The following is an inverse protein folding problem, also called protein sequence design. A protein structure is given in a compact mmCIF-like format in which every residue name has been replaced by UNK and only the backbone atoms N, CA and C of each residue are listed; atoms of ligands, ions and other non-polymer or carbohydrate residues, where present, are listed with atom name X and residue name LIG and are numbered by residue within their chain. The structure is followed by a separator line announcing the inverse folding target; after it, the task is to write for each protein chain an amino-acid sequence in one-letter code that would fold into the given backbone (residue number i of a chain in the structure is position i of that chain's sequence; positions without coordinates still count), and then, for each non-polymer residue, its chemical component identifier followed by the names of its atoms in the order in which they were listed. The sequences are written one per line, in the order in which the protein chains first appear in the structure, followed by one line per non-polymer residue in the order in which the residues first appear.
data_IF_951926902029
#
_entry.id   IF_951926902029
#
_cell.length_a   1.000
_cell.length_b   1.000
_cell.length_c   1.000
_cell.angle_alpha   90.00
_cell.angle_beta   90.00
_cell.angle_gamma   90.00
#
_symmetry.space_group_name_H-M   'P 1'
#
loop_
_entity.id
_entity.type
_entity.pdbx_description
1 polymer ?
#
# COMPACT_ATOMS: atom_id res chain seq x y z
N UNK A 1 5.29 -8.00 -8.95
CA UNK A 1 5.59 -6.81 -10.50
C UNK A 1 4.72 -6.47 -11.05
N UNK A 2 4.42 -5.12 -11.54
CA UNK A 2 3.66 -4.47 -12.20
C UNK A 2 4.31 -3.72 -13.55
N UNK A 3 4.69 -4.36 -14.80
CA UNK A 3 5.01 -4.02 -15.68
C UNK A 3 4.60 -2.89 -16.68
N UNK A 4 5.43 -1.80 -17.02
CA UNK A 4 5.02 -1.19 -18.41
C UNK A 4 5.07 -1.85 -19.13
N UNK A 5 4.63 -1.54 -20.31
CA UNK A 5 4.06 -1.89 -21.69
C UNK A 5 5.71 -2.75 -22.26
N UNK A 6 6.49 -2.08 -21.98
CA UNK A 6 8.19 -2.33 -22.19
C UNK A 6 8.45 -3.41 -21.61
N UNK A 7 7.76 -4.06 -20.44
CA UNK A 7 8.39 -5.04 -19.70
C UNK A 7 8.95 -4.80 -18.32
N UNK A 8 9.48 -3.35 -18.45
CA UNK A 8 10.01 -2.55 -17.19
C UNK A 8 9.23 -2.60 -15.98
N UNK A 9 10.00 -3.43 -14.87
CA UNK A 9 9.29 -4.03 -13.42
C UNK A 9 9.20 -2.16 -12.93
N UNK A 10 7.95 -1.65 -12.70
CA UNK A 10 7.80 -0.39 -12.10
C UNK A 10 8.00 -0.30 -10.43
N UNK A 11 7.58 -1.70 -9.91
CA UNK A 11 7.10 -2.01 -8.42
C UNK A 11 7.56 -3.59 -8.01
N UNK A 12 7.57 -3.71 -6.57
CA UNK A 12 8.32 -4.71 -6.15
C UNK A 12 9.40 -4.40 -4.53
N UNK A 13 9.53 -5.63 -4.33
CA UNK A 13 10.49 -5.62 -3.38
C UNK A 13 12.06 -4.97 -3.71
N UNK A 14 12.84 -4.57 -2.83
CA UNK A 14 13.81 -3.74 -3.31
C UNK A 14 15.28 -4.94 -2.57
N UNK A 15 16.43 -4.94 -3.29
CA UNK A 15 17.29 -5.78 -2.28
C UNK A 15 17.05 -5.35 -0.99
N UNK A 16 18.01 -5.92 -0.15
CA UNK A 16 18.06 -5.55 1.13
C UNK A 16 19.73 -4.77 1.36
N UNK A 17 19.88 -3.77 1.51
CA UNK A 17 20.99 -3.03 1.69
C UNK A 17 20.51 -2.13 0.71
N UNK A 18 19.58 -1.81 -0.19
CA UNK A 18 19.79 -0.66 -0.95
C UNK A 18 18.97 0.51 -0.76
N UNK A 19 19.04 0.54 0.40
CA UNK A 19 18.82 1.97 1.03
C UNK A 19 19.36 2.13 2.78
N UNK A 20 19.89 1.86 3.07
CA UNK A 20 21.19 1.64 4.32
C UNK A 20 20.97 2.35 4.86
N UNK A 21 20.33 3.71 4.84
CA UNK A 21 19.38 4.83 6.39
C UNK A 21 18.23 4.52 6.16
N UNK A 22 17.69 3.45 5.62
CA UNK A 22 16.14 3.20 5.70
C UNK A 22 15.72 2.02 6.66
N UNK A 23 15.30 1.81 7.86
CA UNK A 23 14.91 0.36 8.47
C UNK A 23 12.95 -0.11 7.90
N UNK A 24 13.01 -0.89 7.13
CA UNK A 24 11.62 -1.16 6.50
C UNK A 24 11.37 -1.89 7.73
N UNK A 25 11.32 -2.89 7.94
CA UNK A 25 11.12 -4.15 8.75
C UNK A 25 10.15 -4.64 8.23
N UNK A 26 8.80 -5.00 8.70
CA UNK A 26 7.88 -5.77 7.94
C UNK A 26 7.41 -4.44 6.47
N UNK A 27 7.47 -3.85 6.57
CA UNK A 27 7.29 -2.51 5.76
C UNK A 27 8.05 -2.94 4.16
N UNK A 28 8.99 -3.77 4.18
CA UNK A 28 9.66 -4.16 2.96
C UNK A 28 9.08 -4.59 1.74
N UNK A 29 7.85 -5.56 1.79
CA UNK A 29 7.09 -6.55 0.96
C UNK A 29 5.76 -5.84 0.59
N UNK A 30 6.62 -5.51 -0.75
CA UNK A 30 5.14 -4.89 -1.74
C UNK A 30 4.04 -5.48 -1.57
N UNK A 31 3.03 -5.18 -1.28
CA UNK A 31 1.31 -6.21 -1.30
C UNK A 31 1.15 -6.73 -0.22
N UNK A 32 2.09 -6.37 1.03
CA UNK A 32 2.06 -7.06 2.81
C UNK A 32 0.66 -6.45 2.89
N UNK A 33 0.01 -6.35 4.38
CA UNK A 33 -0.70 -5.80 5.44
C UNK A 33 0.51 -5.93 6.77
N UNK A 34 0.57 -4.62 7.30
CA UNK A 34 0.87 -4.32 8.82
C UNK A 34 -0.56 -4.01 9.61
N UNK A 35 -0.31 -4.43 10.72
CA UNK A 35 -1.11 -3.87 12.25
C UNK A 35 -0.49 -3.80 13.02
N UNK A 36 -0.11 -2.37 13.09
CA UNK A 36 0.54 -1.85 14.20
C UNK A 36 -0.05 -1.48 15.30
N UNK A 37 -0.49 -1.59 17.09
CA UNK A 37 -0.74 -1.51 18.23
C UNK A 37 0.81 -1.21 19.10
N UNK A 38 -0.18 -0.20 19.93
CA UNK A 38 1.23 0.78 21.21
C UNK A 38 1.58 -0.11 22.08
N UNK A 39 2.17 -0.45 22.12
CA UNK A 39 3.54 -1.80 22.60
C UNK A 39 3.25 -2.90 22.90
N UNK A 40 2.76 -3.27 21.49
CA UNK A 40 2.12 -4.97 21.35
C UNK A 40 3.32 -4.94 20.06
N UNK A 41 3.61 -6.40 19.68
CA UNK A 41 4.35 -6.89 18.34
C UNK A 41 3.57 -6.63 17.25
N UNK A 42 4.14 -5.92 15.64
CA UNK A 42 3.24 -6.11 15.02
C UNK A 42 2.69 -7.37 13.92
N UNK A 43 1.66 -7.37 13.89
CA UNK A 43 0.79 -8.14 13.36
C UNK A 43 0.90 -8.09 11.35
N UNK A 44 1.16 -9.08 11.22
CA UNK A 44 1.53 -9.26 10.02
C UNK A 44 0.88 -10.31 8.95
N UNK A 45 1.25 -10.20 7.50
CA UNK A 45 0.80 -11.41 6.54
C UNK A 45 1.94 -11.73 6.18
N UNK A 46 2.76 -11.70 6.53
CA UNK A 46 4.45 -12.44 6.63
C UNK A 46 4.56 -13.73 6.63
N UNK A 47 3.16 -14.65 7.48
CA UNK A 47 3.39 -15.97 7.84
C UNK A 47 2.83 -16.61 6.79
N UNK A 48 3.07 -18.58 6.82
CA UNK A 48 2.69 -19.11 6.56
C UNK A 48 1.34 -19.87 5.66
N UNK A 49 1.32 -19.73 4.79
CA UNK A 49 -0.32 -19.23 4.11
C UNK A 49 -0.82 -20.58 3.68
N UNK A 50 -1.42 -21.41 3.68
CA UNK A 50 -2.34 -22.50 2.63
C UNK A 50 -2.65 -21.61 1.27
N UNK A 51 -2.15 -21.85 0.30
CA UNK A 51 -1.83 -21.45 -1.26
C UNK A 51 -3.08 -21.92 -2.27
N UNK A 52 -3.95 -21.75 -2.83
CA UNK A 52 -4.20 -22.11 -4.07
C UNK A 52 -3.97 -21.32 -5.29
N UNK A 53 -3.59 -21.71 -6.12
CA UNK A 53 -3.63 -21.11 -7.58
C UNK A 53 -5.08 -21.69 -8.63
N UNK A 54 -5.47 -20.65 -9.04
CA UNK A 54 -6.59 -21.04 -10.05
C UNK A 54 -5.92 -20.04 -11.37
N UNK A 55 -6.64 -20.36 -12.56
CA UNK A 55 -6.22 -20.41 -14.12
C UNK A 55 -7.65 -19.94 -14.82
N UNK A 56 -7.82 -18.61 -14.88
CA UNK A 56 -8.86 -17.71 -15.30
C UNK A 56 -9.29 -18.43 -16.84
N UNK A 57 -10.15 -18.49 -17.20
CA UNK A 57 -10.50 -18.67 -18.99
C UNK A 57 -9.97 -17.59 -20.09
N UNK A 58 -9.97 -16.66 -19.33
CA UNK A 58 -9.24 -15.34 -20.26
C UNK A 58 -7.85 -14.77 -20.02
N UNK A 59 -7.27 -16.42 -19.25
CA UNK A 59 -5.74 -16.20 -19.16
C UNK A 59 -5.66 -15.63 -17.84
N UNK A 60 -6.04 -14.89 -17.34
CA UNK A 60 -5.99 -14.01 -15.69
C UNK A 60 -5.69 -15.28 -14.62
N UNK A 61 -4.73 -15.14 -13.57
CA UNK A 61 -4.18 -16.00 -12.76
C UNK A 61 -4.31 -15.46 -11.34
N UNK A 62 -5.48 -15.84 -10.38
CA UNK A 62 -5.62 -15.92 -9.06
C UNK A 62 -5.21 -16.64 -7.94
N UNK A 63 -4.42 -16.36 -7.62
CA UNK A 63 -3.61 -16.29 -5.81
C UNK A 63 -4.50 -16.56 -4.98
N UNK A 64 -5.03 -17.08 -4.38
CA UNK A 64 -5.74 -17.63 -2.87
C UNK A 64 -5.08 -17.71 -1.71
N UNK A 65 -4.79 -16.79 -0.75
CA UNK A 65 -4.17 -17.45 0.48
C UNK A 65 -5.10 -17.16 1.93
N UNK A 66 -4.78 -18.17 2.58
CA UNK A 66 -5.18 -17.91 4.01
C UNK A 66 -3.95 -18.09 5.03
N UNK A 67 -3.71 -16.83 5.31
CA UNK A 67 -2.59 -16.60 6.52
C UNK A 67 -3.21 -16.53 7.90
N UNK A 68 -2.56 -17.71 8.60
CA UNK A 68 -2.76 -17.22 9.94
C UNK A 68 -1.87 -16.33 10.68
N UNK A 69 -2.54 -15.29 11.54
CA UNK A 69 -2.18 -14.16 11.84
C UNK A 69 -2.64 -14.11 13.74
N UNK A 70 -1.90 -13.65 14.59
CA UNK A 70 -1.88 -13.54 15.63
C UNK A 70 -3.53 -13.01 16.36
N UNK A 71 -3.64 -12.24 15.51
CA UNK A 71 -5.09 -12.03 15.51
C UNK A 71 -6.35 -12.66 15.06
N UNK A 72 -5.94 -13.72 14.35
CA UNK A 72 -6.83 -14.57 13.34
C UNK A 72 -7.01 -14.58 12.09
N UNK A 73 -7.09 -15.31 11.20
CA UNK A 73 -6.94 -15.42 9.74
C UNK A 73 -7.16 -14.20 8.93
N UNK A 74 -6.16 -14.10 8.13
CA UNK A 74 -6.14 -13.44 6.89
C UNK A 74 -6.83 -13.93 5.96
N UNK A 75 -7.45 -13.59 4.46
CA UNK A 75 -7.67 -14.50 2.87
C UNK A 75 -7.12 -13.23 2.58
N UNK A 76 -6.26 -13.70 1.71
CA UNK A 76 -5.51 -12.86 0.55
C UNK A 76 -6.27 -13.05 -0.70
N UNK A 77 -6.71 -12.80 -1.69
CA UNK A 77 -6.71 -12.88 -2.89
C UNK A 77 -6.13 -12.10 -3.82
N UNK A 78 -5.35 -12.72 -4.94
CA UNK A 78 -4.54 -11.30 -5.50
C UNK A 78 -4.71 -12.00 -6.80
N UNK A 79 -5.36 -11.39 -7.95
CA UNK A 79 -6.23 -11.38 -9.40
C UNK A 79 -5.28 -10.74 -10.38
N UNK A 80 -4.14 -11.67 -11.00
CA UNK A 80 -3.60 -11.11 -12.04
C UNK A 80 -3.64 -11.36 -13.47
N UNK A 81 -4.18 -10.12 -14.09
CA UNK A 81 -5.21 -9.51 -15.23
C UNK A 81 -4.34 -10.06 -16.28
N UNK A 82 -4.56 -11.13 -17.75
CA UNK A 82 -3.76 -11.50 -18.23
C UNK A 82 -3.38 -10.41 -19.73
N UNK A 83 -4.62 -9.50 -19.79
CA UNK A 83 -4.46 -8.82 -20.94
C UNK A 83 -4.37 -6.74 -19.93
N UNK A 84 -3.80 -6.82 -19.28
CA UNK A 84 -3.40 -5.34 -18.83
C UNK A 84 -2.55 -5.87 -17.53
N UNK A 85 -1.80 -4.88 -17.61
CA UNK A 85 -0.72 -4.56 -16.01
C UNK A 85 -1.15 -4.45 -15.01
N UNK A 86 -2.12 -5.24 -14.49
CA UNK A 86 -3.27 -4.91 -13.33
C UNK A 86 -3.32 -5.77 -12.65
N UNK A 87 -3.33 -6.04 -11.10
CA UNK A 87 -3.58 -6.79 -10.12
C UNK A 87 -4.23 -6.75 -8.91
N UNK A 88 -5.63 -7.25 -9.09
CA UNK A 88 -6.73 -6.75 -8.01
C UNK A 88 -6.56 -7.44 -7.02
N UNK A 89 -6.14 -6.94 -5.77
CA UNK A 89 -6.42 -7.53 -4.43
C UNK A 89 -7.86 -7.42 -3.59
N UNK A 90 -7.92 -8.02 -2.91
CA UNK A 90 -9.20 -8.73 -2.20
C UNK A 90 -8.77 -9.61 -0.92
N UNK A 91 -8.90 -8.82 0.34
CA UNK A 91 -8.02 -8.77 1.52
C UNK A 91 -9.55 -8.83 2.70
N UNK A 92 -9.46 -9.92 3.29
CA UNK A 92 -10.78 -10.15 4.31
C UNK A 92 -9.52 -10.30 5.50
N UNK A 93 -10.12 -9.55 6.46
CA UNK A 93 -9.38 -9.97 8.00
C UNK A 93 -10.34 -10.51 8.85
N UNK A 94 -10.76 -11.95 9.19
CA UNK A 94 -11.64 -12.41 9.78
C UNK A 94 -10.97 -12.77 11.43
N UNK A 95 -10.15 -11.47 11.89
CA UNK A 95 -9.91 -10.94 12.86
C UNK A 95 -11.65 -10.93 14.33
N UNK A 96 -11.38 -11.65 14.97
CA UNK A 96 -12.99 -11.65 16.13
C UNK A 96 -13.12 -10.22 17.10
N UNK A 97 -11.71 -9.53 16.79
CA UNK A 97 -11.69 -8.61 18.10
C UNK A 97 -10.08 -7.77 17.06
N UNK A 98 -10.80 -6.32 17.25
CA UNK A 98 -9.81 -5.14 16.44
C UNK A 98 -9.46 -4.63 17.46
N UNK A 99 -7.89 -4.77 17.73
CA UNK A 99 -7.34 -3.81 18.62
C UNK A 99 -7.60 -2.48 18.32
N UNK A 100 -6.73 -1.75 18.85
CA UNK A 100 -6.62 0.15 19.41
C UNK A 100 -5.15 -0.36 18.85
N UNK A 101 -5.29 0.64 16.81
CA UNK A 101 -3.95 0.10 16.15
C UNK A 101 -3.76 0.83 14.51
N UNK A 102 -2.99 1.01 13.65
CA UNK A 102 -3.27 1.15 12.62
C UNK A 102 -2.87 -0.11 11.80
N UNK A 103 -3.80 -0.02 10.45
CA UNK A 103 -3.42 -1.39 9.57
C UNK A 103 -3.13 -0.12 8.51
N UNK A 104 -2.31 -0.75 7.69
CA UNK A 104 -1.23 -0.40 6.46
C UNK A 104 -1.68 -1.73 5.38
N UNK A 105 -1.39 -0.91 4.46
CA UNK A 105 -1.93 -2.31 2.96
C UNK A 105 -0.72 -1.54 2.03
N UNK A 106 -0.67 -2.65 1.22
CA UNK A 106 -0.14 -2.32 0.04
C UNK A 106 1.49 -2.28 0.02
N UNK A 107 2.13 -1.81 1.22
CA UNK A 107 3.64 -1.39 1.00
C UNK A 107 4.02 -0.72 -0.46
N UNK A 108 3.55 -0.41 -1.71
CA UNK A 108 3.78 -0.37 -3.33
C UNK A 108 5.16 0.45 -2.93
N UNK A 109 6.17 -0.68 -3.36
CA UNK A 109 7.50 0.32 -3.36
C UNK A 109 7.83 0.67 -4.62
N UNK A 110 8.07 1.93 -5.13
CA UNK A 110 8.72 1.98 -7.08
C UNK A 110 10.19 1.51 -6.53
N UNK A 111 10.44 1.09 -8.36
CA UNK A 111 12.05 0.06 -8.13
C UNK A 111 12.57 1.38 -8.54
N UNK A 112 13.90 1.30 -8.03
CA UNK A 112 14.82 2.34 -7.98
C UNK A 112 15.31 2.60 -9.59
N UNK A 113 15.13 3.77 -10.56
CA UNK A 113 15.75 3.65 -11.58
C UNK A 113 14.78 2.99 -12.52
N UNK A 114 13.40 2.47 -12.08
CA UNK A 114 12.22 2.33 -13.24
C UNK A 114 11.89 3.98 -13.54
N UNK A 115 11.50 4.88 -12.75
CA UNK A 115 11.22 6.02 -13.01
C UNK A 115 12.04 7.55 -13.29
N UNK A 116 11.96 8.24 -14.10
CA UNK A 116 12.69 9.23 -14.29
C UNK A 116 12.41 10.14 -12.82
N UNK A 117 13.41 10.08 -11.94
CA UNK A 117 13.08 11.14 -10.79
C UNK A 117 12.73 12.67 -10.74
N UNK A 118 13.29 13.16 -11.77
CA UNK A 118 13.20 14.55 -12.26
C UNK A 118 11.95 15.03 -12.58
N UNK A 119 10.71 14.01 -13.26
CA UNK A 119 9.61 14.26 -13.74
C UNK A 119 8.38 13.49 -12.96
N UNK A 120 8.54 12.60 -11.91
CA UNK A 120 7.77 11.94 -11.09
C UNK A 120 7.24 13.44 -10.16
N UNK A 121 5.83 12.81 -10.18
CA UNK A 121 4.88 13.28 -9.54
C UNK A 121 3.59 12.33 -8.95
N UNK A 122 3.02 12.80 -7.78
CA UNK A 122 1.71 12.26 -7.60
C UNK A 122 0.26 13.17 -8.21
N UNK A 123 -0.43 12.59 -8.41
CA UNK A 123 -1.83 13.06 -8.46
C UNK A 123 -3.08 12.01 -7.37
N UNK A 124 -4.22 12.84 -6.99
CA UNK A 124 -4.60 12.09 -6.42
C UNK A 124 -6.35 13.05 -6.42
N UNK A 125 -7.14 12.97 -5.75
CA UNK A 125 -8.02 13.87 -5.57
C UNK A 125 -8.56 13.89 -3.97
N UNK A 126 -8.70 15.15 -3.73
CA UNK A 126 -9.08 15.49 -2.04
C UNK A 126 -10.12 15.96 -1.80
N UNK A 127 -11.35 15.85 -2.34
CA UNK A 127 -12.59 16.42 -1.68
C UNK A 127 -13.03 17.34 -2.91
N UNK A 128 -11.99 17.81 -4.24
CA UNK A 128 -12.08 18.54 -5.39
C UNK A 128 -11.37 17.98 -6.74
N UNK A 129 -11.62 18.58 -7.75
CA UNK A 129 -10.73 18.37 -9.04
C UNK A 129 -9.18 17.60 -8.61
N UNK A 130 -8.67 16.67 -9.19
CA UNK A 130 -7.80 16.21 -9.10
C UNK A 130 -6.83 16.80 -8.75
N UNK A 131 -5.85 16.92 -8.27
CA UNK A 131 -4.55 17.76 -8.25
C UNK A 131 -3.24 16.68 -8.16
N UNK A 132 -2.18 17.85 -8.87
CA UNK A 132 -0.52 16.96 -9.46
C UNK A 132 0.26 18.12 -8.49
N UNK A 133 1.32 16.66 -7.91
CA UNK A 133 2.11 17.44 -7.02
C UNK A 133 3.24 16.52 -7.92
N UNK A 134 4.59 17.84 -7.42
CA UNK A 134 6.09 17.22 -7.70
C UNK A 134 6.49 16.64 -6.89
N UNK A 135 7.37 15.34 -7.06
CA UNK A 135 8.00 14.74 -5.47
C UNK A 135 9.24 14.98 -5.44
N UNK A 136 10.11 15.84 -6.66
CA UNK A 136 11.32 16.51 -6.15
C UNK A 136 11.34 17.66 -6.38
N UNK A 137 12.10 18.48 -5.48
CA UNK A 137 12.28 19.76 -5.60
C UNK A 137 11.24 20.46 -4.44
N UNK A 138 10.02 19.95 -4.21
CA UNK A 138 9.22 20.19 -3.50
C UNK A 138 9.13 18.95 -2.22
N UNK A 139 9.54 19.58 -1.01
CA UNK A 139 9.16 18.74 0.74
C UNK A 139 7.99 18.85 0.66
N UNK A 140 7.14 17.59 0.11
CA UNK A 140 5.63 18.19 0.93
C UNK A 140 5.41 16.94 2.44
N UNK A 141 5.80 17.92 3.44
CA UNK A 141 5.51 17.49 4.57
C UNK A 141 3.81 17.37 5.30
N UNK A 142 3.50 17.37 6.39
CA UNK A 142 2.34 17.32 6.79
C UNK A 142 2.82 17.39 8.10
N UNK A 143 4.35 17.69 8.19
CA UNK A 143 4.46 18.05 9.53
C UNK A 143 5.41 16.79 10.50
N UNK A 144 5.80 17.16 11.96
CA UNK A 144 6.27 15.73 12.55
C UNK A 144 4.47 14.79 12.72
N UNK A 145 5.55 13.34 12.93
CA UNK A 145 4.06 12.52 12.59
C UNK A 145 3.45 12.92 14.15
N UNK A 146 1.87 12.92 14.15
CA UNK A 146 1.60 13.15 15.30
C UNK A 146 1.54 11.94 16.43
N UNK A 147 1.88 10.86 15.91
CA UNK A 147 1.81 9.63 16.59
C UNK A 147 2.94 9.14 15.96
N UNK A 148 3.50 8.07 17.11
CA UNK A 148 4.66 6.92 16.23
C UNK A 148 4.34 5.79 15.21
N UNK A 149 2.93 5.68 14.64
CA UNK A 149 2.54 4.92 14.21
C UNK A 149 2.07 5.47 12.54
N UNK A 150 2.64 6.77 12.55
CA UNK A 150 2.21 7.61 10.93
C UNK A 150 3.52 7.31 10.51
N UNK A 151 3.91 6.54 9.84
CA UNK A 151 5.12 6.38 8.77
C UNK A 151 5.11 7.13 7.55
N UNK A 152 4.58 7.83 7.21
CA UNK A 152 4.70 8.98 6.10
C UNK A 152 4.87 10.20 6.06
N UNK A 153 5.02 10.55 4.95
CA UNK A 153 5.66 11.91 5.14
C UNK A 153 4.50 12.67 4.81
N UNK A 154 3.55 12.56 3.98
CA UNK A 154 1.85 13.32 3.23
C UNK A 154 0.71 11.91 3.68
N UNK A 155 0.09 12.37 4.25
CA UNK A 155 -1.57 11.91 3.70
C UNK A 155 -1.98 12.40 2.58
N UNK A 156 -2.62 11.27 1.92
CA UNK A 156 -3.50 11.36 0.44
C UNK A 156 -5.32 11.76 0.50
N UNK A 157 -6.01 12.16 0.43
CA UNK A 157 -7.06 11.61 0.15
C UNK A 157 -6.97 10.86 -1.27
N UNK A 158 -8.22 10.27 -0.71
CA UNK A 158 -8.64 9.31 -2.40
C UNK A 158 -9.91 9.34 -2.69
N UNK A 159 -10.49 10.21 -2.21
CA UNK A 159 -12.32 10.31 -2.38
C UNK A 159 -12.81 9.94 -3.69
N UNK A 160 -12.15 10.45 -4.92
CA UNK A 160 -12.74 9.78 -6.21
C UNK A 160 -12.10 7.90 -5.75
N UNK A 161 -11.45 7.51 -4.90
CA UNK A 161 -11.05 6.00 -4.91
C UNK A 161 -9.99 6.19 -5.81
N UNK A 162 -8.89 6.76 -5.79
CA UNK A 162 -7.74 6.69 -6.94
C UNK A 162 -6.70 7.77 -6.71
N UNK A 163 -5.49 7.34 -6.83
CA UNK A 163 -4.09 7.85 -6.75
C UNK A 163 -3.16 7.14 -7.70
N UNK A 164 -1.96 8.18 -8.16
CA UNK A 164 -1.42 7.96 -9.20
C UNK A 164 0.28 8.20 -9.00
N UNK A 165 1.03 7.71 -9.27
CA UNK A 165 2.71 7.81 -9.15
C UNK A 165 3.01 7.91 -10.64
N UNK A 166 3.82 9.30 -11.56
CA UNK A 166 4.35 9.15 -13.01
C UNK A 166 4.83 9.59 -12.87
N UNK A 167 5.69 9.36 -13.84
CA UNK A 167 6.45 10.43 -14.39
C UNK A 167 6.49 10.34 -16.01
N UNK A 168 6.97 10.81 -17.15
CA UNK A 168 7.00 11.16 -18.65
C UNK A 168 6.75 9.87 -19.03
N UNK A 169 6.86 9.00 -19.04
CA UNK A 169 7.29 7.47 -19.12
C UNK A 169 6.38 6.33 -19.12
N UNK A 170 6.42 6.08 -17.72
CA UNK A 170 5.71 5.36 -16.69
C UNK A 170 4.38 5.95 -15.52
N UNK A 171 3.39 4.96 -15.43
CA UNK A 171 2.69 5.34 -14.48
C UNK A 171 2.41 4.53 -13.64
N UNK A 172 2.23 4.06 -12.12
CA UNK A 172 1.61 3.23 -11.15
C UNK A 172 0.29 4.15 -10.64
N UNK A 173 -1.07 3.38 -10.90
CA UNK A 173 -2.11 3.75 -9.97
C UNK A 173 -2.72 3.25 -9.58
N UNK A 174 -2.87 3.55 -8.32
CA UNK A 174 -3.90 2.55 -7.00
C UNK A 174 -5.07 3.10 -7.33
N UNK A 175 -6.60 1.95 -7.55
CA UNK A 175 -7.69 1.86 -7.33
C UNK A 175 -8.30 1.24 -6.17
N UNK A 176 -9.23 2.09 -5.34
CA UNK A 176 -9.42 1.68 -4.17
C UNK A 176 -10.83 1.07 -4.57
N UNK A 177 -11.50 -0.15 -4.10
CA UNK A 177 -13.32 0.14 -4.03
C UNK A 177 -13.36 0.66 -2.53
N UNK A 178 -14.31 1.69 -2.65
CA UNK A 178 -15.00 2.66 -1.78
C UNK A 178 -16.08 2.18 -1.11
N UNK A 179 -16.55 1.28 -1.76
CA UNK A 179 -17.82 0.61 -1.39
C UNK A 179 -17.61 -0.83 -0.66
N UNK A 180 -16.20 -0.94 -0.24
CA UNK A 180 -16.13 -1.73 0.65
C UNK A 180 -15.01 -1.26 1.98
N UNK A 181 -14.38 -0.50 1.75
CA UNK A 181 -13.91 0.59 2.90
C UNK A 181 -13.33 1.81 2.04
N UNK A 182 -13.85 3.28 3.13
CA UNK A 182 -13.08 4.42 2.59
C UNK A 182 -11.15 3.86 2.74
N UNK A 183 -10.17 4.31 2.03
CA UNK A 183 -8.62 4.25 2.47
C UNK A 183 -8.31 5.57 1.84
N UNK A 184 -7.38 6.03 2.96
CA UNK A 184 -6.23 7.21 2.56
C UNK A 184 -5.39 6.37 2.12
N UNK A 185 -4.84 7.02 1.21
CA UNK A 185 -2.90 6.96 0.57
C UNK A 185 -1.95 7.72 1.69
N UNK A 186 -1.28 6.87 2.13
CA UNK A 186 0.07 7.79 2.72
C UNK A 186 0.78 7.06 1.77
N UNK A 187 2.03 8.31 1.65
CA UNK A 187 3.34 8.32 0.45
C UNK A 187 4.25 8.99 1.85
N UNK A 188 5.37 8.09 1.20
CA UNK A 188 7.15 7.97 2.16
C UNK A 188 7.39 8.10 0.97
N UNK A 189 8.68 9.54 0.99
CA UNK A 189 9.61 9.69 -0.05
C UNK A 189 10.19 10.32 0.54
N UNK A 190 11.90 10.08 -0.11
CA UNK A 190 12.69 10.59 0.21
C UNK A 190 14.13 10.35 -0.27
N UNK A 191 15.09 10.84 -0.38
CA UNK A 191 16.62 10.78 -1.28
C UNK A 191 17.09 9.75 0.13
N UNK A 192 17.45 8.49 -0.39
CA UNK A 192 17.82 7.78 0.54
C UNK A 192 19.90 7.29 -0.24
N UNK A 193 20.86 7.13 0.16
CA UNK A 193 22.11 6.85 -0.63
C UNK A 193 21.99 7.16 -2.01
N UNK A 194 21.37 8.57 -2.76
CA UNK A 194 21.69 8.63 -3.70
C UNK A 194 20.48 7.96 -4.82
N UNK A 195 19.54 7.20 -4.12
CA UNK A 195 18.04 7.10 -4.83
C UNK A 195 17.41 7.46 -4.31
N UNK A 196 15.86 7.37 -4.96
CA UNK A 196 14.83 8.07 -4.48
C UNK A 196 14.19 6.82 -3.86
N UNK A 197 13.93 7.35 -2.55
CA UNK A 197 12.70 6.09 -1.70
C UNK A 197 11.33 6.63 -2.02
N UNK A 198 10.37 5.99 -2.80
CA UNK A 198 9.54 6.38 -2.92
C UNK A 198 8.27 5.20 -2.79
N UNK A 199 7.51 4.94 -1.24
CA UNK A 199 6.77 3.75 -1.05
C UNK A 199 5.17 4.40 -0.77
N UNK A 200 4.33 3.78 -1.59
CA UNK A 200 2.81 4.24 -1.49
C UNK A 200 1.69 3.33 -0.02
N UNK A 201 1.62 3.47 0.83
CA UNK A 201 0.61 2.86 1.73
C UNK A 201 -0.64 3.03 1.53
N UNK A 202 -1.68 1.94 1.72
CA UNK A 202 -2.92 2.36 2.00
C UNK A 202 -3.30 2.40 3.82
N UNK A 203 -3.90 3.28 4.17
CA UNK A 203 -4.29 3.31 5.65
C UNK A 203 -5.84 2.86 5.57
N UNK A 204 -6.12 1.70 6.32
CA UNK A 204 -7.36 1.30 6.57
C UNK A 204 -7.92 1.53 7.93
N UNK A 205 -6.80 1.46 8.90
CA UNK A 205 -7.34 2.10 10.28
C UNK A 205 -6.08 2.83 10.73
N UNK A 206 -6.75 4.21 11.53
CA UNK A 206 -5.77 5.06 12.18
C UNK A 206 -5.71 5.16 13.69
N UNK A 207 -4.55 4.83 14.55
CA UNK A 207 -4.81 5.08 16.19
C UNK A 207 -5.30 6.65 15.89
N UNK A 208 -6.36 7.35 16.90
CA UNK A 208 -6.38 7.89 17.64
C UNK A 208 -6.20 7.79 18.88
N UNK A 209 -5.21 8.89 19.26
CA UNK A 209 -4.90 8.60 20.58
C UNK A 209 -5.55 9.96 21.64
N UNK A 210 -6.32 11.04 20.41
CA UNK A 210 -7.02 12.19 21.36
C UNK A 210 -8.63 11.51 21.44
N UNK A 211 -8.71 10.31 21.11
CA UNK A 211 -10.04 9.93 22.00
C UNK A 211 -10.05 8.93 22.49
N UNK A 212 -11.34 9.14 23.81
CA UNK A 212 -11.77 8.16 24.63
C UNK A 212 -11.55 6.50 24.09
N UNK A 213 -11.10 5.44 25.00
CA UNK A 213 -10.92 4.24 24.30
C UNK A 213 -12.51 3.65 24.04
N UNK A 214 -12.82 3.89 22.43
CA UNK A 214 -13.76 3.03 21.07
C UNK A 214 -13.89 1.76 22.02
N UNK A 215 -14.87 1.14 22.02
CA UNK A 215 -15.39 -0.42 22.36
C UNK A 215 -14.35 -1.27 20.67
N UNK A 216 -13.82 -2.10 21.33
CA UNK A 216 -13.48 -2.68 20.27
C UNK A 216 -14.13 -3.08 18.84
N UNK A 217 -14.01 -2.76 17.95
CA UNK A 217 -14.71 -3.53 16.51
C UNK A 217 -14.74 -4.70 16.66
N UNK A 218 -15.95 -5.04 16.53
CA UNK A 218 -16.06 -6.54 16.35
C UNK A 218 -16.70 -6.79 14.73
N UNK A 219 -15.76 -8.20 14.58
CA UNK A 219 -16.32 -8.39 12.76
C UNK A 219 -15.05 -8.90 11.85
N UNK A 220 -15.51 -9.50 10.69
CA UNK A 220 -14.57 -9.82 10.03
C UNK A 220 -14.86 -8.19 8.91
N UNK A 221 -13.49 -7.79 8.35
CA UNK A 221 -13.61 -6.86 7.67
C UNK A 221 -13.00 -6.41 5.99
N UNK A 222 -13.27 -6.29 5.04
CA UNK A 222 -13.05 -6.52 3.50
C UNK A 222 -12.56 -5.13 2.98
N UNK A 223 -11.39 -5.44 2.38
CA UNK A 223 -10.55 -3.99 1.67
C UNK A 223 -10.78 -4.50 0.17
N UNK A 224 -10.41 -3.80 -0.43
CA UNK A 224 -10.59 -4.02 -2.02
C UNK A 224 -9.72 -2.82 -2.75
N UNK A 225 -8.54 -3.24 -3.40
CA UNK A 225 -7.85 -2.23 -4.22
C UNK A 225 -7.19 -2.98 -5.75
N UNK A 226 -6.50 -2.32 -6.17
CA UNK A 226 -6.20 -2.34 -7.35
C UNK A 226 -4.79 -1.57 -7.57
N UNK A 227 -3.60 -2.58 -8.05
CA UNK A 227 -2.18 -1.30 -8.62
C UNK A 227 -2.25 -1.47 -10.55
N UNK A 228 -2.27 -0.79 -11.00
CA UNK A 228 -2.58 -0.64 -12.88
C UNK A 228 -1.04 -0.14 -12.57
N UNK A 229 0.15 -0.91 -14.08
CA UNK A 229 1.04 -0.25 -14.45
C UNK A 229 0.65 0.34 -15.81
N UNK A 230 1.26 1.93 -16.27
CA UNK A 230 1.54 1.90 -17.39
C UNK A 230 2.61 2.57 -18.33
#
# INVERSE_FOLDING_TARGET
SSFAPDFTPLIGGVPHGTFDDIALQADWYTGDCVFEAPGEPKVTDLEWATTHIAHGKDGSVTVHGEIATALGPVIKIMTFQARAPRIDFDLEFRWPNWGRGSLRLGHITLLPGAFDESSLTYSTTNGGSAERFALVGETVEHGAPVSFLVSATCALGLTEGWLELADKNHTVRVEVDRETAPLIGLLNHRQAGGKLFCQLMLSALELDDTRKPAPYREGARRFRFAIVGR
#
